data_IF_612129909306
#
_entry.id   IF_612129909306
#
_cell.length_a   1.000
_cell.length_b   1.000
_cell.length_c   1.000
_cell.angle_alpha   90.00
_cell.angle_beta   90.00
_cell.angle_gamma   90.00
#
_symmetry.space_group_name_H-M   'P 1'
#
loop_
_entity.id
_entity.type
_entity.pdbx_description
1 polymer ?
#
# COMPACT_ATOMS: atom_id res chain seq x y z
N UNK A 1 -36.29 -9.76 -19.41
CA UNK A 1 -36.07 -9.01 -17.88
C UNK A 1 -34.29 -9.14 -17.48
N UNK A 2 -33.61 -8.31 -18.07
CA UNK A 2 -31.95 -8.56 -17.26
C UNK A 2 -31.71 -7.77 -15.87
N UNK A 3 -32.40 -8.30 -14.58
CA UNK A 3 -31.88 -8.08 -13.46
C UNK A 3 -30.25 -7.41 -13.51
N UNK A 4 -30.04 -6.19 -13.60
CA UNK A 4 -28.63 -5.18 -13.09
C UNK A 4 -28.73 -6.13 -11.44
N UNK A 5 -27.76 -6.85 -11.38
CA UNK A 5 -26.60 -7.33 -10.44
C UNK A 5 -25.81 -6.27 -9.84
N UNK A 6 -26.54 -5.48 -8.97
CA UNK A 6 -25.59 -4.66 -8.48
C UNK A 6 -24.69 -5.38 -7.96
N UNK A 7 -23.30 -5.12 -8.35
CA UNK A 7 -21.75 -6.06 -8.30
C UNK A 7 -21.62 -5.12 -6.45
N UNK A 8 -21.51 -6.21 -5.58
CA UNK A 8 -21.26 -5.58 -4.20
C UNK A 8 -20.47 -4.90 -3.93
N UNK A 9 -20.49 -4.23 -3.21
CA UNK A 9 -19.47 -3.01 -2.79
C UNK A 9 -18.35 -3.59 -1.88
N UNK A 10 -17.04 -3.14 -2.23
CA UNK A 10 -15.90 -3.92 -1.58
C UNK A 10 -16.43 -4.00 0.19
N UNK A 11 -17.17 -2.99 0.73
CA UNK A 11 -17.42 -3.57 2.44
C UNK A 11 -18.49 -4.17 2.22
N UNK A 12 -19.46 -4.64 1.42
CA UNK A 12 -20.58 -5.91 1.67
C UNK A 12 -20.21 -6.73 1.34
N UNK A 13 -19.02 -7.09 0.58
CA UNK A 13 -18.33 -8.40 0.52
C UNK A 13 -17.28 -8.66 1.65
N UNK A 14 -16.43 -7.85 2.35
CA UNK A 14 -15.54 -7.93 3.54
C UNK A 14 -16.87 -8.48 4.51
N UNK A 15 -18.13 -7.48 4.58
CA UNK A 15 -18.80 -7.91 5.73
C UNK A 15 -19.35 -9.65 5.64
N UNK A 16 -19.84 -9.72 4.28
CA UNK A 16 -20.67 -11.04 4.36
C UNK A 16 -19.08 -12.43 4.73
N UNK A 17 -17.74 -11.83 3.96
CA UNK A 17 -16.99 -13.21 4.51
C UNK A 17 -16.09 -12.93 6.09
N UNK A 18 -16.61 -11.89 6.67
CA UNK A 18 -15.87 -11.99 8.12
C UNK A 18 -17.31 -12.33 9.02
N UNK A 19 -18.87 -12.51 8.21
CA UNK A 19 -19.65 -13.64 9.09
C UNK A 19 -19.69 -14.83 8.75
N UNK A 20 -18.89 -15.52 7.74
CA UNK A 20 -18.73 -16.47 7.02
C UNK A 20 -17.78 -17.14 7.89
N UNK A 21 -16.43 -16.05 8.19
CA UNK A 21 -15.02 -16.56 8.43
C UNK A 21 -15.00 -15.34 9.70
N UNK A 22 -15.41 -15.27 10.77
CA UNK A 22 -15.21 -14.49 11.89
C UNK A 22 -13.78 -14.43 12.34
N UNK A 23 -13.10 -15.75 12.54
CA UNK A 23 -11.56 -15.60 12.72
C UNK A 23 -10.54 -15.72 12.02
N UNK A 24 -10.68 -15.80 10.69
CA UNK A 24 -10.01 -15.97 9.51
C UNK A 24 -9.55 -14.86 9.24
N UNK A 25 -8.16 -14.51 9.13
CA UNK A 25 -7.43 -13.35 8.18
C UNK A 25 -7.54 -13.43 6.91
N UNK A 26 -8.22 -12.56 5.84
CA UNK A 26 -8.24 -12.74 4.68
C UNK A 26 -6.86 -12.73 4.31
N UNK A 27 -6.62 -13.73 3.02
CA UNK A 27 -5.41 -14.26 2.03
C UNK A 27 -4.99 -12.75 1.35
N UNK A 28 -4.14 -12.39 1.38
CA UNK A 28 -4.07 -11.14 0.54
C UNK A 28 -4.42 -11.37 -0.90
N UNK A 29 -4.13 -12.72 -1.50
CA UNK A 29 -4.41 -13.58 -2.95
C UNK A 29 -6.03 -13.71 -2.72
N UNK A 30 -6.85 -14.05 -1.96
CA UNK A 30 -7.97 -14.03 -2.15
C UNK A 30 -8.75 -13.27 -2.89
N UNK A 31 -9.93 -14.34 -3.90
CA UNK A 31 -10.74 -14.10 -4.74
C UNK A 31 -11.72 -14.17 -4.59
N UNK A 32 -12.67 -13.28 -4.20
CA UNK A 32 -14.52 -14.00 -4.32
C UNK A 32 -14.85 -14.63 -5.22
N UNK A 33 -16.15 -15.38 -5.45
CA UNK A 33 -16.85 -16.02 -5.97
C UNK A 33 -16.96 -15.11 -7.90
N UNK A 34 -17.38 -13.84 -7.46
CA UNK A 34 -17.63 -13.13 -8.49
C UNK A 34 -16.22 -12.47 -9.15
N UNK A 35 -15.18 -13.30 -8.73
CA UNK A 35 -13.47 -12.80 -9.11
C UNK A 35 -12.91 -11.63 -8.69
N UNK A 36 -13.27 -11.24 -7.58
CA UNK A 36 -13.03 -9.50 -6.99
C UNK A 36 -11.98 -9.21 -6.23
N UNK A 37 -10.82 -9.68 -6.25
CA UNK A 37 -9.45 -9.36 -5.02
C UNK A 37 -10.11 -8.96 -3.69
N UNK A 38 -10.54 -9.50 -2.78
CA UNK A 38 -10.82 -8.87 -1.76
C UNK A 38 -9.17 -8.72 -1.01
N UNK A 39 -8.73 -9.66 -1.09
CA UNK A 39 -7.57 -9.63 -0.29
C UNK A 39 -6.76 -8.47 -0.61
N UNK A 40 -6.86 -8.18 -2.22
CA UNK A 40 -5.98 -7.13 -2.13
C UNK A 40 -6.61 -5.67 -1.76
N UNK A 41 -7.89 -5.65 -1.66
CA UNK A 41 -8.86 -4.48 -1.53
C UNK A 41 -8.59 -4.26 0.18
N UNK A 42 -8.77 -5.35 1.20
CA UNK A 42 -8.07 -5.44 2.37
C UNK A 42 -6.80 -4.73 2.07
N UNK A 43 -6.23 -4.79 1.80
CA UNK A 43 -4.30 -4.86 2.09
C UNK A 43 -4.42 -3.31 1.40
N UNK A 44 -4.61 -3.02 0.84
CA UNK A 44 -5.12 -1.47 0.03
C UNK A 44 -5.37 0.08 1.24
N UNK A 45 -6.70 -1.02 1.69
CA UNK A 45 -7.11 0.18 3.00
C UNK A 45 -6.14 -0.31 3.57
N UNK A 46 -5.90 -0.85 4.46
CA UNK A 46 -4.47 -0.80 5.55
C UNK A 46 -3.41 -0.15 5.09
N UNK A 47 -2.83 -0.50 4.20
CA UNK A 47 -1.65 0.58 3.38
C UNK A 47 -2.09 2.00 3.51
N UNK A 48 -2.88 2.44 2.90
CA UNK A 48 -3.37 4.28 2.98
C UNK A 48 -4.31 4.46 4.35
N UNK A 49 -4.45 3.76 4.98
CA UNK A 49 -4.40 3.95 6.49
C UNK A 49 -3.44 4.42 7.44
N UNK A 50 -2.20 3.31 7.10
CA UNK A 50 -0.89 3.81 7.09
C UNK A 50 0.14 4.46 6.68
N UNK A 51 -0.38 5.07 5.54
CA UNK A 51 0.42 6.56 4.57
C UNK A 51 -0.63 7.37 5.08
N UNK A 52 -1.24 7.94 5.90
CA UNK A 52 -2.66 8.87 6.52
C UNK A 52 -3.07 9.58 5.10
N UNK A 53 -3.79 8.14 3.63
CA UNK A 53 -4.34 9.19 2.77
C UNK A 53 -5.05 8.64 2.27
N UNK A 54 -5.69 7.38 3.52
CA UNK A 54 -7.23 6.84 3.60
C UNK A 54 -7.64 8.35 3.72
N UNK A 55 -9.01 8.75 3.63
CA UNK A 55 -9.59 9.84 4.07
C UNK A 55 -10.40 9.18 5.33
N UNK A 56 -10.83 10.17 6.24
CA UNK A 56 -11.66 9.55 7.74
C UNK A 56 -12.95 9.24 7.45
N UNK A 57 -14.17 9.69 6.86
CA UNK A 57 -14.89 9.03 6.29
C UNK A 57 -15.40 7.60 5.65
N UNK A 58 -13.95 7.36 5.13
CA UNK A 58 -13.72 5.88 4.84
C UNK A 58 -13.27 5.23 5.84
N UNK A 59 -12.41 5.51 6.84
CA UNK A 59 -11.93 4.68 8.46
C UNK A 59 -13.50 4.61 8.84
N UNK A 60 -14.08 5.45 9.36
CA UNK A 60 -14.99 5.70 9.52
C UNK A 60 -16.36 4.42 9.07
N UNK A 61 -16.69 4.36 8.25
CA UNK A 61 -17.38 3.11 7.29
C UNK A 61 -17.02 1.96 7.56
N UNK A 62 -15.34 1.86 7.43
CA UNK A 62 -14.93 0.21 7.59
C UNK A 62 -14.67 -0.07 9.38
N UNK A 63 -14.19 0.84 10.30
CA UNK A 63 -14.61 0.56 11.78
C UNK A 63 -15.91 0.54 11.72
N UNK A 64 -17.18 0.80 11.05
CA UNK A 64 -18.62 0.58 11.77
C UNK A 64 -19.17 -1.04 10.98
N UNK A 65 -18.04 -1.56 10.16
CA UNK A 65 -18.29 -2.76 9.72
C UNK A 65 -17.33 -3.89 10.34
N UNK A 66 -16.76 -3.41 11.69
CA UNK A 66 -15.80 -4.17 11.94
C UNK A 66 -14.29 -4.54 11.12
N UNK A 67 -13.86 -3.81 10.34
CA UNK A 67 -12.64 -4.23 9.66
C UNK A 67 -11.36 -4.02 10.30
N UNK A 68 -10.95 -5.38 10.44
CA UNK A 68 -9.63 -5.77 11.25
C UNK A 68 -8.18 -4.96 10.27
N UNK A 69 -7.98 -4.06 10.84
CA UNK A 69 -6.49 -3.27 10.20
C UNK A 69 -5.58 -3.93 10.29
N UNK A 70 -5.56 -4.97 11.10
CA UNK A 70 -4.39 -6.42 11.21
C UNK A 70 -4.72 -7.54 11.61
N UNK A 71 -3.92 -8.02 11.87
CA UNK A 71 -4.40 -9.72 11.89
C UNK A 71 -4.05 -9.81 13.05
N UNK A 72 -3.32 -9.16 13.87
CA UNK A 72 -3.20 -9.53 15.27
C UNK A 72 -4.13 -8.34 16.44
N UNK A 73 -5.27 -7.83 15.68
CA UNK A 73 -6.09 -6.67 16.41
C UNK A 73 -5.13 -5.26 16.91
N UNK A 74 -3.60 -5.64 16.39
CA UNK A 74 -2.77 -4.34 16.58
C UNK A 74 -3.02 -3.30 15.58
N UNK A 75 -3.18 -1.98 15.59
CA UNK A 75 -2.98 -0.98 14.60
C UNK A 75 -1.88 -1.28 13.73
N UNK A 76 -2.49 -0.72 11.93
CA UNK A 76 -1.78 -0.86 11.44
C UNK A 76 -0.55 0.53 11.97
N UNK A 77 0.74 0.38 11.99
CA UNK A 77 2.09 1.56 12.00
C UNK A 77 1.65 2.68 11.45
N UNK A 78 1.12 3.88 11.97
CA UNK A 78 1.34 5.48 11.30
C UNK A 78 2.06 6.13 11.08
N UNK A 79 2.50 6.45 9.40
CA UNK A 79 3.47 7.14 9.18
C UNK A 79 3.46 8.62 9.13
N UNK A 80 3.67 9.35 9.98
CA UNK A 80 3.36 10.92 9.93
C UNK A 80 3.28 11.46 8.74
N UNK A 81 2.34 12.42 8.68
CA UNK A 81 2.33 13.15 7.36
C UNK A 81 3.47 14.24 7.28
N UNK A 82 4.21 14.82 8.27
CA UNK A 82 5.30 15.34 7.36
C UNK A 82 6.24 14.57 7.27
N UNK A 83 6.66 13.57 7.36
CA UNK A 83 7.55 12.43 6.63
C UNK A 83 7.39 12.37 5.24
N UNK A 84 7.07 13.41 4.00
CA UNK A 84 6.99 13.41 3.38
C UNK A 84 8.01 12.43 1.77
N UNK A 85 8.84 11.93 2.09
CA UNK A 85 9.80 11.67 1.68
C UNK A 85 9.94 10.02 1.96
N UNK A 86 10.12 10.11 3.20
CA UNK A 86 9.27 8.47 3.59
C UNK A 86 8.31 7.47 3.02
N UNK A 87 7.46 8.94 3.48
CA UNK A 87 6.03 7.94 3.13
C UNK A 87 5.83 7.78 1.24
N UNK A 88 6.75 9.10 0.62
CA UNK A 88 6.91 8.52 -0.87
C UNK A 88 7.34 7.18 -1.26
N UNK A 89 8.32 6.80 -0.30
CA UNK A 89 9.40 5.43 -0.64
C UNK A 89 8.53 4.57 -0.35
N UNK A 90 7.92 5.16 1.09
CA UNK A 90 6.62 3.56 1.36
C UNK A 90 5.19 3.31 0.30
N UNK A 91 4.78 4.32 -0.30
CA UNK A 91 4.00 4.42 -1.11
C UNK A 91 4.69 3.70 -2.47
N UNK A 92 5.93 3.94 -2.99
CA UNK A 92 6.72 3.09 -4.06
C UNK A 92 6.87 1.39 -3.79
N UNK A 93 6.91 0.81 -2.69
CA UNK A 93 7.36 0.16 -2.31
C UNK A 93 5.92 -0.29 -2.11
N UNK A 94 4.63 -0.20 -1.83
CA UNK A 94 3.50 -0.88 -1.56
C UNK A 94 3.02 -0.74 -3.30
N UNK A 95 3.12 -0.01 -4.40
CA UNK A 95 2.79 -0.03 -5.18
C UNK A 95 3.86 -1.40 -6.57
N UNK A 96 5.12 -1.07 -5.91
CA UNK A 96 5.59 -2.21 -6.23
C UNK A 96 5.16 -3.77 -5.79
N UNK A 97 4.90 -3.85 -4.60
CA UNK A 97 4.46 -5.06 -3.83
C UNK A 97 3.02 -5.86 -4.89
N UNK A 98 2.04 -4.71 -5.52
CA UNK A 98 0.89 -4.56 -5.80
C UNK A 98 1.23 -4.99 -7.24
N UNK A 99 2.20 -5.19 -7.96
CA UNK A 99 2.52 -5.08 -9.54
C UNK A 99 3.55 -6.78 -9.27
N UNK A 100 4.32 -6.73 -8.34
CA UNK A 100 5.13 -8.45 -8.39
C UNK A 100 4.67 -9.47 -7.42
N UNK A 101 3.91 -8.77 -6.05
CA UNK A 101 3.55 -9.67 -5.35
C UNK A 101 4.10 -9.81 -4.10
N UNK A 102 5.67 -9.01 -4.55
CA UNK A 102 6.46 -9.30 -3.06
C UNK A 102 7.19 -7.90 -2.75
N UNK A 103 7.81 -7.00 -1.88
CA UNK A 103 8.14 -6.85 -1.62
C UNK A 103 9.79 -6.20 -1.84
N UNK A 104 10.33 -7.04 -2.59
CA UNK A 104 11.82 -8.02 -2.83
C UNK A 104 12.30 -6.72 -3.54
N UNK A 105 12.37 -4.93 -3.56
CA UNK A 105 12.85 -4.11 -4.39
C UNK A 105 14.05 -4.12 -4.75
N UNK A 106 14.70 -4.14 -5.92
CA UNK A 106 16.22 -4.24 -5.95
C UNK A 106 17.06 -3.18 -5.53
N UNK A 107 18.37 -3.57 -5.54
CA UNK A 107 18.71 -2.54 -4.70
C UNK A 107 19.25 -0.84 -5.57
N UNK A 108 19.23 -1.24 -6.92
CA UNK A 108 19.15 -0.13 -7.59
C UNK A 108 17.55 0.40 -8.67
N UNK A 109 16.71 -0.21 -7.82
CA UNK A 109 15.27 0.46 -8.42
C UNK A 109 15.08 1.79 -8.41
N UNK A 110 14.78 2.37 -8.79
CA UNK A 110 14.59 4.05 -9.20
C UNK A 110 12.97 3.44 -10.13
N UNK A 111 12.30 4.84 -9.25
CA UNK A 111 10.81 5.05 -9.88
C UNK A 111 11.07 5.84 -11.52
N UNK A 112 9.69 6.24 -12.17
CA UNK A 112 9.93 6.56 -13.33
C UNK A 112 9.97 8.04 -12.96
N UNK A 113 9.85 8.65 -11.72
CA UNK A 113 10.17 10.04 -11.24
C UNK A 113 11.52 10.25 -10.55
N UNK A 114 12.32 9.49 -10.94
CA UNK A 114 13.77 9.44 -10.25
C UNK A 114 13.99 9.08 -8.98
N UNK A 115 12.95 8.64 -7.84
CA UNK A 115 12.97 8.29 -6.71
C UNK A 115 14.07 7.03 -6.53
N UNK A 116 15.07 7.01 -6.01
CA UNK A 116 15.40 5.86 -5.60
C UNK A 116 15.22 4.84 -4.44
N UNK A 117 14.03 4.63 -4.73
CA UNK A 117 13.49 3.79 -3.81
C UNK A 117 14.84 2.50 -2.99
N UNK A 118 15.28 1.58 -4.01
CA UNK A 118 16.14 0.75 -4.23
C UNK A 118 17.53 1.33 -2.74
N UNK A 119 17.91 2.22 -3.22
CA UNK A 119 18.93 2.59 -2.53
C UNK A 119 18.57 3.19 -0.90
N UNK A 120 17.44 3.63 -0.97
CA UNK A 120 16.98 3.90 0.52
C UNK A 120 16.22 2.79 1.36
N UNK A 121 15.59 1.75 0.81
CA UNK A 121 15.92 0.76 1.30
C UNK A 121 16.91 -0.46 2.14
N UNK A 122 18.16 -0.15 0.82
CA UNK A 122 19.37 -0.60 1.10
C UNK A 122 19.94 0.13 2.49
N UNK A 123 19.79 1.53 2.75
CA UNK A 123 20.06 2.36 3.77
C UNK A 123 19.36 1.85 5.19
N UNK A 124 17.96 1.69 5.33
CA UNK A 124 17.05 1.58 6.11
C UNK A 124 16.92 -0.39 6.79
N UNK A 125 17.43 -1.39 5.44
CA UNK A 125 17.47 -2.39 5.59
C UNK A 125 19.20 -2.38 6.50
N UNK A 126 20.33 -1.72 6.10
CA UNK A 126 21.30 -2.07 6.68
C UNK A 126 21.35 -1.32 8.02
N UNK A 127 20.83 -0.51 8.56
CA UNK A 127 20.85 0.45 9.83
C UNK A 127 19.62 -0.52 10.85
N UNK A 128 18.88 -1.59 10.28
CA UNK A 128 17.77 -2.51 11.04
C UNK A 128 18.72 -3.90 11.10
N UNK A 129 19.46 -4.03 10.72
CA UNK A 129 20.37 -5.37 11.04
C UNK A 129 21.39 -4.73 11.91
N UNK A 130 21.76 -3.27 11.88
CA UNK A 130 22.36 -2.64 13.04
C UNK A 130 21.81 -2.49 14.14
N UNK A 131 20.42 -3.13 14.31
CA UNK A 131 19.78 -2.72 15.76
C UNK A 131 19.79 -1.19 15.65
N UNK A 132 19.80 -0.31 14.92
CA UNK A 132 20.16 1.48 14.79
C UNK A 132 18.52 1.78 14.11
N UNK A 133 17.58 0.50 13.57
CA UNK A 133 16.05 1.49 12.98
C UNK A 133 15.56 1.79 13.74
N UNK A 134 14.58 3.13 14.51
CA UNK A 134 13.77 3.10 15.85
C UNK A 134 12.67 1.98 14.76
N UNK A 135 11.57 1.96 15.88
CA UNK A 135 10.77 0.66 15.71
C UNK A 135 9.51 1.65 14.91
N UNK A 136 9.10 2.83 15.05
CA UNK A 136 8.38 3.71 13.88
C UNK A 136 8.90 3.79 12.60
N UNK A 137 10.24 3.42 12.51
CA UNK A 137 10.58 2.93 11.00
C UNK A 137 10.43 1.89 10.42
N UNK A 138 10.80 0.71 11.67
CA UNK A 138 10.43 -0.59 11.17
C UNK A 138 9.43 -1.22 10.86
N UNK A 139 8.25 -0.76 11.89
CA UNK A 139 7.28 -1.43 11.95
C UNK A 139 6.45 -1.14 9.75
N UNK A 140 6.18 0.35 9.76
CA UNK A 140 5.57 0.37 8.47
C UNK A 140 6.36 -0.45 7.21
N UNK A 141 7.49 -0.91 7.26
CA UNK A 141 8.75 -1.98 6.50
C UNK A 141 8.29 -2.90 6.66
N UNK A 142 7.86 -3.45 7.59
CA UNK A 142 7.64 -4.79 8.23
C UNK A 142 6.17 -5.07 7.87
N UNK A 143 5.33 -4.07 8.12
CA UNK A 143 3.90 -4.50 6.95
C UNK A 143 3.93 -4.37 5.85
N UNK A 144 4.71 -3.50 5.14
CA UNK A 144 4.95 -4.12 3.61
C UNK A 144 5.71 -5.22 3.25
N UNK A 145 5.68 -5.89 4.44
CA UNK A 145 6.49 -7.51 3.62
C UNK A 145 8.15 -6.97 3.35
N UNK A 146 8.42 -6.12 3.75
CA UNK A 146 9.82 -5.88 3.69
C UNK A 146 10.88 -6.41 5.12
N UNK A 147 12.03 -7.11 4.50
CA UNK A 147 12.55 -8.08 5.89
C UNK A 147 14.25 -7.40 6.02
N UNK A 148 14.50 -7.67 7.14
CA UNK A 148 16.06 -7.56 7.27
C UNK A 148 17.48 -8.85 6.71
N UNK A 149 16.92 -9.48 6.00
CA UNK A 149 16.82 -10.45 4.57
C UNK A 149 17.56 -9.75 3.60
N UNK A 150 18.65 -10.74 2.74
CA UNK A 150 19.55 -10.58 1.74
C UNK A 150 18.60 -10.14 0.64
N UNK A 151 18.89 -8.65 -0.21
CA UNK A 151 18.01 -8.42 -1.07
C UNK A 151 18.65 -9.01 -2.57
N UNK A 152 17.65 -9.22 -3.65
CA UNK A 152 18.21 -9.77 -4.66
C UNK A 152 18.98 -8.45 -5.41
N UNK A 153 20.25 -8.56 -6.07
CA UNK A 153 20.74 -7.86 -6.86
C UNK A 153 19.62 -8.16 -8.06
N UNK A 154 18.81 -7.13 -8.43
CA UNK A 154 17.84 -7.07 -10.01
C UNK A 154 18.80 -6.62 -10.86
N UNK A 155 18.20 -6.84 -12.39
CA UNK A 155 18.92 -6.00 -13.21
C UNK A 155 18.47 -4.72 -13.09
N UNK A 156 18.98 -3.68 -13.78
CA UNK A 156 18.64 -1.91 -14.04
C UNK A 156 17.61 -2.01 -14.32
N UNK A 157 16.37 -2.78 -14.14
CA UNK A 157 14.76 -2.10 -14.48
C UNK A 157 14.29 -0.90 -13.48
N UNK A 158 14.44 0.03 -14.60
CA UNK A 158 13.11 1.17 -14.44
C UNK A 158 12.29 0.88 -14.34
N UNK A 159 10.92 1.39 -13.42
CA UNK A 159 9.97 0.67 -13.51
C UNK A 159 9.11 0.73 -15.05
N UNK A 160 9.36 -0.09 -15.94
CA UNK A 160 8.76 0.22 -17.48
C UNK A 160 7.26 0.23 -17.44
N UNK A 161 6.94 1.88 -18.11
CA UNK A 161 5.82 2.54 -18.03
C UNK A 161 4.38 1.07 -18.55
N UNK A 162 3.58 0.50 -17.41
CA UNK A 162 2.78 0.34 -18.07
C UNK A 162 1.65 0.70 -16.99
N UNK A 163 1.07 1.83 -17.47
CA UNK A 163 0.07 2.46 -17.29
C UNK A 163 -0.94 2.23 -16.40
N UNK A 164 -1.66 2.44 -15.28
CA UNK A 164 -2.59 2.61 -14.88
C UNK A 164 -2.88 3.66 -13.24
N UNK A 165 -2.85 4.82 -13.64
CA UNK A 165 -2.41 5.98 -12.87
C UNK A 165 -3.01 6.14 -11.69
N UNK A 166 -2.49 6.78 -10.58
CA UNK A 166 -3.14 7.83 -9.50
C UNK A 166 -2.06 8.88 -9.32
N UNK A 167 -1.32 9.74 -9.97
CA UNK A 167 -1.22 10.82 -9.93
C UNK A 167 -1.44 12.02 -10.92
N UNK A 168 -2.74 12.26 -10.65
CA UNK A 168 -3.24 13.25 -11.14
C UNK A 168 -2.24 14.75 -11.10
N UNK A 169 -1.44 15.32 -11.95
CA UNK A 169 -0.56 16.01 -12.09
C UNK A 169 -1.54 17.39 -11.23
N UNK A 170 -0.59 18.34 -10.37
CA UNK A 170 -0.56 19.52 -9.77
C UNK A 170 0.16 20.05 -10.64
N UNK A 171 0.16 20.74 -12.08
CA UNK A 171 0.96 21.66 -12.16
C UNK A 171 0.31 23.01 -12.60
N UNK A 172 0.60 24.36 -11.77
CA UNK A 172 0.65 25.41 -11.68
C UNK A 172 0.87 25.89 -13.24
N UNK A 173 0.19 26.49 -14.32
CA UNK A 173 0.35 27.77 -14.63
C UNK A 173 -0.13 29.11 -14.36
N UNK A 174 0.66 29.90 -13.64
CA UNK A 174 0.40 31.24 -13.70
C UNK A 174 0.67 31.77 -15.04
N UNK A 175 -0.44 33.45 -14.92
CA UNK A 175 -0.43 34.55 -15.62
C UNK A 175 -1.06 34.69 -17.33
N UNK A 176 -1.62 35.44 -16.85
CA UNK A 176 -1.94 36.64 -17.74
C UNK A 176 -2.49 36.24 -19.42
N UNK A 177 -3.63 36.84 -19.15
CA UNK A 177 -4.34 38.54 -20.72
C UNK A 177 -5.53 38.69 -20.41
N UNK A 178 -5.52 39.89 -19.52
CA UNK A 178 -5.44 41.24 -20.29
C UNK A 178 -7.20 41.67 -20.95
N UNK A 179 -8.26 42.54 -20.92
CA UNK A 179 -8.92 43.08 -21.55
C UNK A 179 -8.47 44.39 -21.83
#
# INVERSE_FOLDING_TARGET
>A
MRTTQSAASPLQLYRIFRRQHPRTAIPADYVTEDGFRLGRWQERQRVARMLGTLPPQRIQQLDAIGFMWSDDDAPVPAVSRADSKRRRMLTEIAAYREEHGNALVPANYVTADGEQVGQWLYRAVKKWRAGALPDEERRPLAALGVSPGPRPRGPRTSAQHTGAGVHRRARRLSAQARS
#
